data_IF_098453371720
#
_entry.id   IF_098453371720
#
_cell.length_a   1.000
_cell.length_b   1.000
_cell.length_c   1.000
_cell.angle_alpha   90.00
_cell.angle_beta   90.00
_cell.angle_gamma   90.00
#
_symmetry.space_group_name_H-M   'P 1'
#
loop_
_entity.id
_entity.type
_entity.pdbx_description
1 polymer ?
#
# COMPACT_ATOMS: atom_id res chain seq x y z
N UNK A 1 -10.20 26.88 3.15
CA UNK A 1 -10.99 26.08 3.10
C UNK A 1 -10.14 24.75 4.09
N UNK A 2 -10.34 24.60 5.52
CA UNK A 2 -9.91 24.14 6.03
C UNK A 2 -9.73 22.24 5.68
N UNK A 3 -8.71 21.64 5.36
CA UNK A 3 -8.37 20.18 4.87
C UNK A 3 -8.11 19.76 6.52
N UNK A 4 -8.50 19.07 7.32
CA UNK A 4 -8.02 18.11 8.65
C UNK A 4 -8.21 17.07 8.25
N UNK A 5 -6.98 16.31 8.44
CA UNK A 5 -7.06 14.65 8.27
C UNK A 5 -7.08 14.95 9.55
N UNK A 6 -8.29 13.83 9.55
CA UNK A 6 -9.23 12.72 10.59
C UNK A 6 -8.52 11.80 10.83
N UNK A 7 -8.07 11.87 12.23
CA UNK A 7 -7.59 10.57 12.84
C UNK A 7 -8.96 9.95 13.83
N UNK A 8 -9.82 9.32 13.93
CA UNK A 8 -10.65 8.58 14.45
C UNK A 8 -10.16 8.07 15.58
N UNK A 9 -10.22 9.36 16.56
CA UNK A 9 -10.29 8.72 18.59
C UNK A 9 -11.96 8.89 18.73
N UNK A 10 -11.89 7.43 19.46
CA UNK A 10 -12.83 7.67 20.07
C UNK A 10 -13.15 7.36 21.34
N UNK A 11 -13.34 8.56 22.04
CA UNK A 11 -13.82 9.26 23.59
C UNK A 11 -14.75 8.54 24.04
N UNK A 12 -14.33 7.81 25.06
CA UNK A 12 -15.55 7.28 26.21
C UNK A 12 -15.45 8.43 27.13
N UNK A 13 -17.19 8.93 26.95
CA UNK A 13 -17.46 10.29 28.25
C UNK A 13 -18.07 9.02 29.32
N UNK A 14 -17.20 9.81 30.80
CA UNK A 14 -17.81 9.29 31.88
C UNK A 14 -17.73 10.90 32.33
N UNK A 15 -19.00 11.00 32.77
CA UNK A 15 -18.81 12.23 33.72
C UNK A 15 -18.49 12.14 34.67
N UNK A 16 -17.57 13.16 35.54
CA UNK A 16 -17.47 13.75 36.98
C UNK A 16 -17.84 15.51 37.24
N UNK A 17 -18.70 15.27 38.15
CA UNK A 17 -19.12 16.71 38.77
C UNK A 17 -18.10 17.65 39.15
N UNK A 18 -17.16 18.36 38.99
CA UNK A 18 -16.40 19.53 39.72
C UNK A 18 -16.51 20.51 40.29
N UNK A 19 -16.51 20.29 41.86
CA UNK A 19 -16.93 21.88 42.79
C UNK A 19 -16.01 23.14 41.55
N UNK A 20 -16.78 24.08 42.09
CA UNK A 20 -16.52 25.47 41.45
C UNK A 20 -15.00 25.96 42.24
N UNK A 21 -13.91 26.27 41.45
CA UNK A 21 -12.77 27.10 41.52
C UNK A 21 -12.57 28.55 40.90
N UNK A 22 -12.32 29.14 41.83
CA UNK A 22 -12.39 30.60 41.27
C UNK A 22 -11.73 31.24 39.86
N UNK A 23 -11.98 31.87 39.08
CA UNK A 23 -11.46 32.61 38.09
C UNK A 23 -10.57 33.18 38.08
N UNK A 24 -9.35 32.25 37.75
CA UNK A 24 -7.92 33.15 37.33
C UNK A 24 -8.04 34.04 36.02
N UNK A 25 -7.10 34.93 35.57
CA UNK A 25 -7.28 35.65 34.47
C UNK A 25 -7.35 34.99 33.25
N UNK A 26 -8.46 35.07 32.24
CA UNK A 26 -8.04 33.99 30.69
C UNK A 26 -6.48 34.37 30.30
N UNK A 27 -6.07 33.39 29.67
CA UNK A 27 -4.81 33.38 29.22
C UNK A 27 -4.99 34.37 27.98
N UNK A 28 -3.92 35.40 27.54
CA UNK A 28 -3.84 35.84 26.02
C UNK A 28 -4.07 34.64 25.23
N UNK A 29 -5.31 34.49 24.52
CA UNK A 29 -5.18 34.30 23.18
C UNK A 29 -4.24 34.77 22.05
N UNK A 30 -3.08 34.00 22.36
CA UNK A 30 -1.72 34.21 21.37
C UNK A 30 -2.14 33.76 19.79
N UNK A 31 -2.45 35.23 19.24
CA UNK A 31 -2.84 34.74 17.65
C UNK A 31 -2.14 33.53 17.14
N UNK A 32 -2.62 32.60 16.26
CA UNK A 32 -1.68 31.31 15.87
C UNK A 32 -0.82 31.71 15.04
N UNK A 33 0.76 31.61 14.84
CA UNK A 33 1.11 31.86 13.94
C UNK A 33 1.00 31.72 12.71
N UNK A 34 1.03 32.19 11.75
CA UNK A 34 0.77 32.24 10.29
C UNK A 34 2.19 30.92 9.97
N UNK A 35 1.36 30.11 9.16
CA UNK A 35 1.96 28.91 9.07
C UNK A 35 2.85 29.01 8.09
N UNK A 36 4.22 27.94 8.28
CA UNK A 36 5.33 27.92 7.65
C UNK A 36 5.05 27.83 6.10
N UNK A 37 5.20 28.99 5.62
CA UNK A 37 4.97 28.91 4.01
C UNK A 37 6.03 27.67 2.82
N UNK A 38 7.12 27.72 3.21
CA UNK A 38 8.18 26.38 2.52
C UNK A 38 7.47 24.93 2.90
N UNK A 39 7.42 24.81 4.22
CA UNK A 39 6.96 23.69 4.51
C UNK A 39 5.44 23.05 4.18
N UNK A 40 4.32 24.35 3.68
CA UNK A 40 2.99 24.15 3.27
C UNK A 40 3.49 23.83 1.92
N UNK A 41 4.34 24.55 1.31
CA UNK A 41 4.07 23.98 -0.19
C UNK A 41 5.24 22.99 -0.55
N UNK A 42 6.09 22.44 0.58
CA UNK A 42 6.54 20.95 0.49
C UNK A 42 5.24 19.64 0.38
N UNK A 43 4.78 19.89 1.23
CA UNK A 43 3.16 18.92 1.95
C UNK A 43 2.26 18.89 0.45
N UNK A 44 2.03 20.11 0.26
CA UNK A 44 1.31 20.01 -0.78
C UNK A 44 1.52 19.74 -2.42
N UNK A 45 2.85 20.02 -2.82
CA UNK A 45 3.35 19.57 -3.94
C UNK A 45 3.62 17.88 -3.67
N UNK A 46 4.67 17.34 -2.39
CA UNK A 46 4.26 16.29 -2.19
C UNK A 46 2.83 15.43 -2.32
N UNK A 47 1.54 15.82 -2.01
CA UNK A 47 0.46 15.55 -2.09
C UNK A 47 0.06 15.33 -3.56
N UNK A 48 0.04 16.56 -4.35
CA UNK A 48 0.06 16.62 -5.98
C UNK A 48 0.73 15.04 -6.25
N UNK A 49 2.37 14.55 -5.85
CA UNK A 49 3.17 13.88 -6.72
C UNK A 49 2.89 13.02 -6.49
N UNK A 50 2.10 12.24 -4.87
CA UNK A 50 1.87 11.31 -4.61
C UNK A 50 0.43 10.31 -4.82
N UNK A 51 -0.31 11.78 -5.70
CA UNK A 51 -1.79 11.48 -6.29
C UNK A 51 -1.29 10.98 -7.83
N UNK A 52 -0.37 11.41 -8.26
CA UNK A 52 -0.25 11.14 -9.52
C UNK A 52 0.69 10.08 -10.11
N UNK A 53 1.35 9.35 -8.85
CA UNK A 53 1.79 7.69 -8.86
C UNK A 53 1.08 6.90 -7.80
N UNK A 54 -0.08 7.34 -7.05
CA UNK A 54 -0.79 5.96 -6.78
C UNK A 54 -2.17 6.56 -7.13
N UNK A 55 -2.68 6.63 -8.59
CA UNK A 55 -3.54 7.02 -9.01
C UNK A 55 -5.11 5.96 -8.36
N UNK A 56 -4.96 4.82 -7.92
CA UNK A 56 -5.92 4.07 -7.48
C UNK A 56 -6.28 4.34 -6.29
N UNK A 57 -5.27 4.43 -5.30
CA UNK A 57 -5.50 5.50 -3.95
C UNK A 57 -5.98 6.52 -4.23
N UNK A 58 -5.81 7.51 -4.93
CA UNK A 58 -6.28 9.15 -5.14
C UNK A 58 -7.74 8.36 -5.83
N UNK A 59 -8.07 7.65 -6.37
CA UNK A 59 -9.55 7.51 -6.55
C UNK A 59 -10.36 7.13 -5.90
N UNK A 60 -9.74 6.05 -5.05
CA UNK A 60 -10.55 6.54 -3.75
C UNK A 60 -11.03 7.03 -2.68
N UNK A 61 -10.06 7.94 -2.52
CA UNK A 61 -10.23 9.30 -2.11
C UNK A 61 -10.94 10.33 -2.29
N UNK A 62 -11.52 10.19 -4.04
CA UNK A 62 -12.06 10.92 -4.51
C UNK A 62 -12.08 11.40 -5.37
N UNK A 63 -10.77 11.63 -5.75
CA UNK A 63 -9.88 12.14 -7.02
C UNK A 63 -10.84 11.40 -8.29
N UNK A 64 -11.41 11.74 -9.03
CA UNK A 64 -12.34 11.31 -9.72
C UNK A 64 -11.33 11.84 -11.18
N UNK A 65 -10.39 12.25 -11.19
CA UNK A 65 -9.79 12.37 -12.69
C UNK A 65 -8.48 11.32 -12.52
N UNK A 66 -8.41 10.64 -11.49
CA UNK A 66 -7.51 9.57 -11.05
C UNK A 66 -8.33 8.22 -11.39
N UNK A 67 -9.88 8.26 -11.41
CA UNK A 67 -10.19 6.56 -11.71
C UNK A 67 -10.16 6.02 -12.88
N UNK A 68 -9.43 7.36 -14.01
CA UNK A 68 -9.36 6.52 -15.19
C UNK A 68 -7.75 5.76 -15.08
N UNK A 69 -6.89 5.52 -14.13
CA UNK A 69 -5.52 5.58 -13.94
C UNK A 69 -5.18 4.01 -13.25
N UNK A 70 -4.00 3.42 -13.83
CA UNK A 70 -3.29 2.43 -12.93
C UNK A 70 -1.94 3.14 -12.66
N UNK A 71 -1.49 3.14 -11.89
CA UNK A 71 -0.14 3.10 -11.39
C UNK A 71 0.93 2.05 -12.68
N UNK A 72 2.09 2.88 -12.66
CA UNK A 72 3.14 2.15 -13.22
C UNK A 72 4.58 1.45 -12.21
N UNK A 73 4.11 0.07 -12.33
CA UNK A 73 4.94 -0.98 -12.13
C UNK A 73 6.62 -1.18 -12.24
N UNK A 74 6.67 -0.60 -13.55
CA UNK A 74 8.09 -0.86 -14.03
C UNK A 74 8.84 -0.42 -13.24
N UNK A 75 10.02 -0.74 -13.23
CA UNK A 75 11.13 -0.60 -12.69
C UNK A 75 11.72 0.75 -13.18
N UNK A 76 11.56 1.10 -14.89
CA UNK A 76 12.63 2.47 -14.85
C UNK A 76 11.34 3.64 -14.23
N UNK A 77 9.91 3.68 -14.28
CA UNK A 77 9.04 4.46 -13.10
C UNK A 77 9.87 4.90 -11.98
N UNK A 78 9.65 3.70 -11.26
CA UNK A 78 10.33 3.81 -9.93
C UNK A 78 11.79 4.24 -9.69
N UNK A 79 12.23 3.92 -10.68
CA UNK A 79 14.11 4.93 -10.64
C UNK A 79 13.85 6.53 -11.05
N UNK A 80 12.98 6.64 -11.88
CA UNK A 80 12.56 7.76 -12.55
C UNK A 80 12.14 9.08 -11.23
N UNK A 81 11.26 7.93 -10.79
CA UNK A 81 11.21 8.98 -8.79
C UNK A 81 12.04 9.87 -8.28
N UNK A 82 13.62 9.41 -8.27
CA UNK A 82 14.55 9.28 -7.82
C UNK A 82 15.28 11.06 -7.38
N UNK A 83 15.28 11.51 -8.69
CA UNK A 83 15.26 13.08 -8.70
C UNK A 83 13.93 13.59 -8.35
N UNK A 84 12.78 13.34 -8.30
CA UNK A 84 11.65 13.99 -7.70
C UNK A 84 11.67 14.23 -6.41
N UNK A 85 11.70 12.79 -5.64
CA UNK A 85 11.98 12.52 -4.28
C UNK A 85 13.13 13.42 -3.20
N UNK A 86 14.37 13.63 -4.31
CA UNK A 86 15.80 14.27 -4.05
C UNK A 86 14.92 15.73 -3.66
N UNK A 87 14.52 16.09 -4.96
CA UNK A 87 13.85 16.97 -4.94
C UNK A 87 13.05 17.84 -3.21
N UNK A 88 12.38 16.68 -3.29
CA UNK A 88 11.80 16.76 -2.08
C UNK A 88 12.64 16.72 -0.64
N UNK A 89 13.57 15.77 -0.06
CA UNK A 89 14.58 15.81 0.56
C UNK A 89 15.33 17.00 0.45
N UNK A 90 15.65 17.88 -0.01
CA UNK A 90 16.75 19.36 -0.53
C UNK A 90 15.68 20.06 -0.13
N UNK A 91 14.44 20.50 -0.32
CA UNK A 91 13.50 21.49 0.28
C UNK A 91 12.90 21.29 1.94
N UNK A 92 13.23 20.02 2.29
CA UNK A 92 12.93 19.51 3.55
C UNK A 92 14.06 20.03 4.92
N UNK A 93 15.00 19.96 3.86
CA UNK A 93 16.56 20.08 4.68
C UNK A 93 16.67 21.93 4.60
N UNK A 94 15.98 22.44 4.06
CA UNK A 94 16.13 23.66 4.02
C UNK A 94 15.59 24.45 4.96
N UNK A 95 14.64 23.94 5.50
CA UNK A 95 13.93 24.53 6.62
C UNK A 95 14.52 24.04 8.01
N UNK A 96 15.09 25.27 8.71
CA UNK A 96 15.10 25.47 9.98
C UNK A 96 13.74 24.79 10.98
N UNK A 97 14.19 23.31 11.79
CA UNK A 97 13.10 22.67 13.00
C UNK A 97 12.76 24.46 14.10
N UNK A 98 14.15 24.74 14.27
CA UNK A 98 13.66 25.92 15.34
C UNK A 98 12.74 27.20 14.94
N UNK A 99 12.46 27.22 14.07
CA UNK A 99 11.15 28.00 13.54
C UNK A 99 10.04 27.50 13.06
N UNK A 100 9.59 26.09 13.53
CA UNK A 100 8.28 25.54 13.42
C UNK A 100 7.70 25.70 14.57
N UNK A 101 5.94 25.65 14.33
CA UNK A 101 5.81 25.01 15.88
C UNK A 101 5.45 23.87 15.86
N UNK A 102 5.27 23.77 16.98
CA UNK A 102 5.16 21.62 17.33
C UNK A 102 4.20 20.54 16.23
N UNK A 103 3.08 20.87 15.93
CA UNK A 103 2.32 20.49 15.07
C UNK A 103 3.18 20.83 13.25
N UNK A 104 4.08 21.51 13.35
CA UNK A 104 5.00 21.37 11.91
C UNK A 104 5.97 20.97 11.50
N UNK A 105 7.04 20.94 13.16
CA UNK A 105 7.86 20.00 13.76
C UNK A 105 7.68 18.53 13.45
N UNK A 106 6.02 18.33 13.65
CA UNK A 106 6.10 16.76 14.04
C UNK A 106 5.38 16.78 12.37
N UNK A 107 4.91 17.18 11.16
CA UNK A 107 4.62 17.11 10.08
C UNK A 107 6.01 17.24 9.33
N UNK A 108 7.03 18.24 9.37
CA UNK A 108 8.43 18.09 8.90
C UNK A 108 9.58 17.00 9.27
N UNK A 109 9.37 16.51 10.76
CA UNK A 109 10.18 14.91 10.89
C UNK A 109 9.32 14.00 10.52
N UNK A 110 7.77 13.90 9.95
CA UNK A 110 7.27 13.07 9.66
C UNK A 110 7.58 12.67 7.89
N UNK A 111 7.07 13.94 7.28
CA UNK A 111 7.81 14.06 5.66
C UNK A 111 9.23 13.85 5.53
N UNK A 112 9.81 14.10 6.02
CA UNK A 112 11.56 14.12 5.69
C UNK A 112 11.68 12.64 6.80
N UNK A 113 11.01 11.53 7.08
CA UNK A 113 10.98 10.02 7.08
C UNK A 113 10.36 9.82 5.86
N UNK A 114 9.20 9.88 5.77
CA UNK A 114 8.59 9.35 4.24
C UNK A 114 9.15 9.66 3.12
N UNK A 115 10.18 10.81 3.27
CA UNK A 115 10.76 11.24 1.10
C UNK A 115 11.94 10.50 2.02
N UNK A 116 12.58 10.08 3.11
CA UNK A 116 13.76 9.26 3.07
C UNK A 116 13.48 7.76 2.77
N UNK A 117 12.40 7.64 3.68
CA UNK A 117 12.32 5.81 3.16
C UNK A 117 11.93 5.50 1.82
N UNK A 118 11.12 6.61 0.77
CA UNK A 118 10.66 6.04 -0.36
C UNK A 118 12.14 6.09 -1.15
N UNK A 119 13.15 7.36 -1.05
CA UNK A 119 14.55 7.12 -1.35
C UNK A 119 15.13 5.72 -0.98
N UNK A 120 15.18 4.88 0.49
CA UNK A 120 16.57 4.39 0.33
C UNK A 120 15.32 2.85 -0.76
N UNK A 121 14.39 2.97 -0.75
CA UNK A 121 13.62 1.74 -1.06
C UNK A 121 13.91 1.28 -2.53
N UNK A 122 14.30 2.43 -3.58
CA UNK A 122 14.94 2.25 -4.75
C UNK A 122 15.95 1.32 -5.07
N UNK A 123 16.90 1.73 -4.43
CA UNK A 123 18.11 1.20 -4.62
C UNK A 123 17.95 -0.68 -4.54
N UNK A 124 17.35 -0.75 -3.22
CA UNK A 124 16.64 -2.23 -3.25
C UNK A 124 16.35 -3.16 -4.56
N UNK A 125 15.35 -2.11 -5.27
CA UNK A 125 14.50 -3.18 -6.38
C UNK A 125 13.74 -3.88 -5.70
N UNK A 126 12.66 -3.81 -4.82
CA UNK A 126 11.44 -4.83 -4.11
C UNK A 126 10.83 -5.66 -5.03
N UNK A 127 10.57 -5.15 -6.27
CA UNK A 127 9.80 -5.25 -7.33
C UNK A 127 10.50 -6.60 -7.42
N UNK A 128 11.60 -7.38 -8.09
CA UNK A 128 11.62 -8.43 -7.92
C UNK A 128 11.20 -9.37 -7.43
N UNK A 129 10.81 -9.13 -6.25
CA UNK A 129 10.00 -10.08 -4.89
C UNK A 129 9.13 -9.81 -4.82
N UNK A 130 8.66 -9.07 -5.26
CA UNK A 130 7.44 -8.01 -4.89
C UNK A 130 5.77 -7.99 -5.69
N UNK A 131 6.69 -8.64 -6.79
CA UNK A 131 6.04 -8.87 -8.18
C UNK A 131 4.27 -9.53 -7.79
N UNK A 132 4.69 -10.81 -6.70
CA UNK A 132 3.67 -11.14 -6.30
C UNK A 132 3.51 -11.67 -4.71
N UNK A 133 2.89 -12.35 -4.42
CA UNK A 133 2.68 -13.20 -2.93
C UNK A 133 1.75 -13.97 -2.82
N UNK A 134 1.67 -14.25 -1.75
CA UNK A 134 0.86 -15.47 -0.93
C UNK A 134 -0.65 -15.28 -0.85
N UNK A 135 -0.88 -14.15 -1.33
CA UNK A 135 -2.77 -14.10 -1.50
C UNK A 135 -2.89 -13.88 -3.16
N UNK A 136 -1.97 -13.83 -3.62
CA UNK A 136 -1.97 -13.45 -5.25
C UNK A 136 -1.16 -12.73 -6.14
N UNK A 137 -1.35 -12.43 -7.22
CA UNK A 137 -0.29 -11.87 -8.54
C UNK A 137 -1.45 -10.35 -8.94
N UNK A 138 -0.65 -10.00 -10.03
CA UNK A 138 -0.91 -8.52 -10.48
C UNK A 138 -2.28 -8.68 -10.81
N UNK A 139 -3.20 -7.53 -10.53
CA UNK A 139 -4.48 -7.46 -10.80
C UNK A 139 -5.60 -7.70 -9.24
N UNK A 140 -4.96 -8.27 -8.89
CA UNK A 140 -6.07 -8.67 -7.22
C UNK A 140 -6.49 -7.57 -6.96
N UNK A 141 -6.33 -6.56 -6.55
CA UNK A 141 -6.67 -5.57 -5.94
C UNK A 141 -7.32 -4.85 -6.30
N UNK A 142 -7.22 -4.90 -7.57
CA UNK A 142 -8.25 -4.55 -8.29
C UNK A 142 -9.56 -4.70 -8.40
N UNK A 143 -9.70 -6.18 -8.48
CA UNK A 143 -10.78 -7.26 -8.33
C UNK A 143 -11.68 -6.95 -7.01
N UNK A 144 -11.29 -6.36 -5.84
CA UNK A 144 -11.45 -5.93 -4.68
C UNK A 144 -11.93 -4.74 -4.63
N UNK A 145 -11.35 -3.70 -5.65
CA UNK A 145 -11.86 -2.12 -6.04
C UNK A 145 -13.35 -2.48 -7.06
N UNK A 146 -13.36 -3.35 -8.12
CA UNK A 146 -14.70 -3.67 -8.91
C UNK A 146 -15.58 -4.01 -8.05
N UNK A 147 -15.41 -4.73 -6.49
CA UNK A 147 -16.24 -5.06 -5.99
C UNK A 147 -17.10 -3.92 -5.09
N UNK A 148 -16.61 -2.74 -5.14
CA UNK A 148 -16.82 -1.49 -4.34
C UNK A 148 -17.13 -0.60 -5.05
N UNK A 149 -16.98 -0.57 -6.43
CA UNK A 149 -17.07 0.35 -7.41
C UNK A 149 -18.13 0.57 -7.99
N UNK A 150 -19.02 1.74 -7.55
CA UNK A 150 -20.36 1.77 -8.28
C UNK A 150 -19.97 3.30 -9.32
N UNK A 151 -20.94 2.58 -10.17
CA UNK A 151 -21.18 3.76 -11.69
C UNK A 151 -22.52 4.28 -11.77
N UNK A 152 -22.11 5.54 -11.22
CA UNK A 152 -22.83 6.18 -11.23
C UNK A 152 -23.27 7.43 -12.71
N UNK A 153 -22.15 7.02 -13.51
CA UNK A 153 -22.88 7.74 -15.00
C UNK A 153 -21.83 7.05 -15.93
N UNK A 154 -21.76 7.75 -17.03
CA UNK A 154 -21.50 7.27 -18.16
C UNK A 154 -19.72 7.24 -17.97
N UNK A 155 -19.14 8.43 -17.37
CA UNK A 155 -17.70 8.87 -17.44
C UNK A 155 -17.44 8.08 -16.15
N UNK A 156 -18.15 7.52 -15.16
CA UNK A 156 -17.37 6.27 -14.33
C UNK A 156 -17.45 5.12 -14.77
N UNK A 157 -18.27 4.55 -15.60
CA UNK A 157 -18.21 3.93 -17.29
C UNK A 157 -16.86 3.56 -17.56
N UNK A 158 -16.45 4.64 -18.32
CA UNK A 158 -15.79 5.02 -19.00
C UNK A 158 -14.27 5.04 -18.48
N UNK A 159 -14.13 5.35 -17.21
CA UNK A 159 -13.24 5.76 -16.46
C UNK A 159 -12.83 3.78 -16.13
N UNK A 160 -13.40 3.36 -15.62
CA UNK A 160 -13.37 2.01 -15.17
C UNK A 160 -12.94 1.42 -16.41
N UNK A 161 -13.22 1.28 -17.45
CA UNK A 161 -12.85 0.48 -18.76
C UNK A 161 -11.08 0.97 -19.02
N UNK A 162 -11.17 2.49 -19.37
CA UNK A 162 -9.45 2.97 -19.54
C UNK A 162 -9.03 1.89 -18.24
N UNK A 163 -9.29 1.90 -17.10
CA UNK A 163 -8.53 1.07 -15.86
C UNK A 163 -8.24 -0.48 -16.64
N UNK A 164 -9.64 -0.80 -16.97
CA UNK A 164 -9.23 -2.28 -17.57
C UNK A 164 -8.66 -2.52 -19.18
N UNK A 165 -8.59 -1.41 -19.87
CA UNK A 165 -7.02 -1.46 -21.02
C UNK A 165 -6.17 -0.88 -20.21
N UNK A 166 -5.73 -0.67 -19.59
CA UNK A 166 -4.34 -0.42 -19.28
C UNK A 166 -3.87 -1.62 -18.44
N UNK A 167 -4.61 -2.53 -17.92
CA UNK A 167 -4.06 -3.47 -17.24
C UNK A 167 -2.89 -4.53 -17.64
N UNK A 168 -3.11 -5.16 -18.80
CA UNK A 168 -2.13 -5.64 -19.76
C UNK A 168 -0.56 -5.22 -19.72
N UNK A 169 -0.53 -3.64 -19.35
CA UNK A 169 0.90 -2.61 -19.07
C UNK A 169 1.14 -3.40 -17.51
N UNK A 170 0.60 -3.20 -16.97
CA UNK A 170 0.97 -3.69 -15.14
C UNK A 170 1.21 -5.00 -15.13
N UNK A 171 0.40 -6.05 -15.45
CA UNK A 171 0.75 -7.72 -15.95
C UNK A 171 2.30 -7.65 -16.59
N UNK A 172 2.44 -6.83 -17.79
CA UNK A 172 3.84 -7.17 -18.10
C UNK A 172 5.03 -6.18 -17.40
N UNK A 173 4.12 -5.37 -16.62
CA UNK A 173 5.70 -4.70 -15.89
C UNK A 173 5.94 -5.40 -14.78
N UNK A 174 5.05 -6.28 -14.18
CA UNK A 174 5.39 -7.08 -12.92
C UNK A 174 5.97 -8.17 -13.36
N UNK A 175 5.22 -8.89 -14.77
CA UNK A 175 6.41 -10.15 -15.17
C UNK A 175 7.72 -9.91 -15.50
N UNK A 176 8.17 -8.55 -15.93
CA UNK A 176 9.40 -8.46 -16.49
C UNK A 176 10.02 -8.18 -14.92
N UNK A 177 9.68 -8.02 -13.72
CA UNK A 177 10.33 -7.47 -12.23
C UNK A 177 9.79 -9.22 -11.88
N UNK A 178 9.34 -9.90 -11.99
CA UNK A 178 9.73 -11.41 -11.38
C UNK A 178 10.73 -11.96 -12.44
N UNK A 179 10.69 -11.76 -13.58
CA UNK A 179 12.09 -12.30 -14.52
C UNK A 179 13.30 -11.36 -14.04
N UNK A 180 13.57 -10.26 -13.78
CA UNK A 180 14.25 -10.04 -13.08
C UNK A 180 14.67 -10.65 -11.77
N UNK A 181 14.04 -11.07 -10.91
CA UNK A 181 13.98 -11.19 -9.84
C UNK A 181 14.51 -12.62 -9.80
N UNK A 182 13.98 -13.62 -10.99
CA UNK A 182 14.51 -15.01 -11.35
C UNK A 182 16.13 -14.48 -11.59
N UNK A 183 16.76 -13.78 -12.30
CA UNK A 183 18.09 -13.30 -13.16
C UNK A 183 18.73 -12.69 -12.02
N UNK A 184 18.20 -12.53 -10.70
CA UNK A 184 19.26 -11.69 -9.89
C UNK A 184 19.15 -12.68 -8.61
N UNK A 185 18.10 -13.85 -8.40
CA UNK A 185 18.46 -14.53 -7.62
C UNK A 185 17.27 -14.35 -6.61
N UNK A 186 16.84 -12.64 -6.21
CA UNK A 186 15.53 -12.52 -5.19
C UNK A 186 14.11 -12.43 -5.37
N UNK A 187 14.08 -13.74 -5.18
CA UNK A 187 12.82 -14.59 -5.62
C UNK A 187 11.87 -15.22 -4.45
N UNK A 188 10.64 -15.47 -4.32
CA UNK A 188 9.95 -15.79 -3.54
C UNK A 188 10.08 -17.07 -3.20
N UNK A 189 10.35 -17.91 -2.25
CA UNK A 189 10.33 -19.12 -1.64
C UNK A 189 9.34 -20.25 -2.37
N UNK A 190 9.34 -21.58 -2.62
CA UNK A 190 8.39 -22.34 -3.43
C UNK A 190 6.79 -22.20 -2.64
N UNK A 191 7.16 -22.37 -1.47
CA UNK A 191 5.70 -22.22 -0.55
C UNK A 191 5.06 -21.25 -0.69
N UNK A 192 5.66 -19.77 -1.18
CA UNK A 192 4.92 -18.39 -1.56
C UNK A 192 4.38 -18.86 -2.98
N UNK A 193 5.33 -19.57 -3.92
CA UNK A 193 4.68 -19.29 -5.80
C UNK A 193 3.16 -20.57 -5.82
N UNK A 194 3.60 -21.62 -4.69
CA UNK A 194 2.23 -22.50 -4.70
C UNK A 194 1.58 -21.93 -4.32
N UNK A 195 1.31 -21.59 -3.24
CA UNK A 195 0.22 -20.58 -2.33
C UNK A 195 -0.34 -19.64 -3.42
N UNK A 196 0.63 -18.51 -3.95
CA UNK A 196 0.00 -17.96 -5.52
C UNK A 196 -1.02 -18.76 -6.70
N UNK A 197 -0.19 -19.82 -6.77
CA UNK A 197 -0.78 -20.30 -7.93
C UNK A 197 -2.29 -20.87 -7.68
N UNK A 198 -2.63 -21.16 -6.38
CA UNK A 198 -3.79 -21.86 -6.18
C UNK A 198 -5.10 -20.18 -6.30
N UNK A 199 -4.30 -19.24 -6.22
CA UNK A 199 -5.62 -18.27 -6.71
C UNK A 199 -5.00 -18.09 -7.63
N UNK A 200 -3.83 -17.71 -8.44
CA UNK A 200 -3.76 -17.36 -9.87
C UNK A 200 -4.54 -17.90 -11.19
N UNK A 201 -4.60 -19.54 -10.96
CA UNK A 201 -4.61 -20.43 -11.71
C UNK A 201 -6.35 -20.61 -12.46
N UNK A 202 -7.03 -20.60 -10.72
CA UNK A 202 -8.64 -20.21 -11.00
C UNK A 202 -8.89 -19.12 -11.72
N UNK A 203 -8.16 -18.10 -11.39
CA UNK A 203 -8.79 -16.55 -12.06
C UNK A 203 -8.33 -16.60 -13.57
N UNK A 204 -6.98 -17.42 -13.77
CA UNK A 204 -6.76 -17.71 -15.32
C UNK A 204 -7.31 -18.47 -15.92
N UNK A 205 -8.33 -19.29 -15.53
CA UNK A 205 -9.54 -20.59 -16.23
C UNK A 205 -10.66 -19.77 -16.17
N UNK A 206 -10.96 -18.69 -15.43
CA UNK A 206 -12.35 -17.66 -15.75
C UNK A 206 -12.81 -17.60 -17.29
N UNK A 207 -14.25 -17.35 -17.47
CA UNK A 207 -14.41 -17.05 -18.67
C UNK A 207 -14.44 -15.48 -18.62
N UNK A 208 -14.30 -14.96 -19.84
CA UNK A 208 -14.55 -13.60 -19.29
C UNK A 208 -15.57 -12.81 -18.76
N UNK A 209 -17.00 -13.69 -19.10
CA UNK A 209 -18.47 -13.18 -18.63
C UNK A 209 -18.55 -13.34 -17.09
N UNK A 210 -17.56 -14.17 -16.94
CA UNK A 210 -17.77 -14.34 -15.06
C UNK A 210 -16.41 -13.45 -14.48
N UNK A 211 -16.01 -12.60 -14.73
CA UNK A 211 -15.13 -12.21 -14.60
C UNK A 211 -15.38 -11.02 -13.31
N UNK A 212 -14.76 -10.43 -12.34
CA UNK A 212 -15.03 -10.00 -11.17
C UNK A 212 -14.78 -8.74 -11.65
N UNK A 213 -13.66 -8.22 -12.82
CA UNK A 213 -13.72 -6.81 -13.00
C UNK A 213 -14.93 -6.63 -14.20
N UNK A 214 -15.90 -7.02 -14.30
CA UNK A 214 -16.92 -6.74 -14.51
C UNK A 214 -18.47 -6.39 -13.67
N UNK A 215 -18.03 -6.74 -12.27
CA UNK A 215 -19.17 -6.63 -11.63
C UNK A 215 -20.02 -4.70 -11.56
N UNK A 216 -18.82 -3.97 -11.92
CA UNK A 216 -19.68 -2.54 -12.37
C UNK A 216 -20.50 -2.38 -12.84
N UNK A 217 -20.42 -3.59 -13.82
CA UNK A 217 -21.72 -2.87 -15.17
C UNK A 217 -22.54 -3.73 -15.19
N UNK A 218 -22.59 -4.79 -13.91
CA UNK A 218 -24.00 -5.80 -13.58
C UNK A 218 -25.41 -5.01 -13.43
N UNK A 219 -25.43 -3.53 -12.70
CA UNK A 219 -26.08 -2.37 -12.94
C UNK A 219 -26.06 -1.04 -12.62
N UNK A 220 -25.75 -0.64 -14.27
CA UNK A 220 -25.72 0.64 -14.87
C UNK A 220 -27.04 1.63 -14.61
N UNK A 221 -26.89 2.59 -13.81
CA UNK A 221 -28.20 3.82 -14.04
C UNK A 221 -28.82 3.86 -15.48
N UNK A 222 -30.28 4.10 -14.84
CA UNK A 222 -31.03 4.09 -15.86
C UNK A 222 -31.27 5.64 -16.72
N UNK A 223 -30.12 6.92 -15.98
CA UNK A 223 -30.08 7.78 -16.73
C UNK A 223 -29.05 7.71 -17.88
N UNK A 224 -28.05 6.79 -18.40
CA UNK A 224 -27.69 6.43 -18.82
C UNK A 224 -28.72 5.75 -20.42
N UNK A 225 -28.50 6.14 -21.33
CA UNK A 225 -29.36 5.39 -22.53
C UNK A 225 -28.90 3.66 -22.85
N UNK A 226 -29.86 3.43 -22.70
CA UNK A 226 -29.92 1.82 -22.78
C UNK A 226 -28.87 1.19 -24.17
N UNK A 227 -28.64 1.83 -25.26
CA UNK A 227 -27.86 1.70 -26.49
C UNK A 227 -26.26 1.96 -25.70
N UNK A 228 -26.27 2.40 -24.90
CA UNK A 228 -24.87 2.91 -24.78
C UNK A 228 -24.38 2.25 -23.54
N UNK A 229 -25.24 2.04 -22.73
CA UNK A 229 -25.60 0.63 -21.47
C UNK A 229 -24.44 -0.98 -22.24
N UNK A 230 -25.20 -0.83 -23.09
CA UNK A 230 -25.10 -2.07 -24.11
C UNK A 230 -23.56 -1.78 -24.40
N UNK A 231 -23.09 -0.87 -25.41
CA UNK A 231 -21.70 -0.68 -25.97
C UNK A 231 -20.76 -0.21 -24.63
N UNK A 232 -20.89 0.20 -23.67
CA UNK A 232 -19.84 0.28 -22.53
C UNK A 232 -19.85 -1.70 -21.82
N UNK A 233 -20.60 -2.34 -21.63
CA UNK A 233 -20.68 -3.67 -21.39
C UNK A 233 -20.05 -4.23 -21.97
N UNK A 234 -20.38 -4.31 -23.61
CA UNK A 234 -19.35 -5.15 -24.60
C UNK A 234 -18.19 -4.51 -24.71
N UNK A 235 -17.25 -3.05 -24.30
CA UNK A 235 -16.23 -2.74 -24.71
C UNK A 235 -15.72 -2.99 -23.34
N UNK A 236 -16.02 -2.86 -22.49
CA UNK A 236 -15.77 -3.47 -20.83
C UNK A 236 -15.31 -5.16 -20.89
N UNK A 237 -16.09 -5.93 -21.66
CA UNK A 237 -15.91 -7.24 -22.26
C UNK A 237 -15.01 -7.53 -22.58
N UNK A 238 -14.72 -6.65 -23.64
CA UNK A 238 -13.42 -6.49 -24.66
C UNK A 238 -12.00 -6.94 -24.39
N UNK A 239 -12.27 -5.66 -23.18
CA UNK A 239 -11.29 -5.39 -22.79
C UNK A 239 -10.67 -6.24 -21.57
N UNK A 240 -11.86 -7.07 -21.11
CA UNK A 240 -11.54 -8.01 -19.94
C UNK A 240 -10.74 -9.54 -21.09
N UNK A 241 -11.71 -9.91 -22.14
CA UNK A 241 -11.55 -11.04 -22.97
C UNK A 241 -9.89 -10.91 -23.58
N UNK A 242 -9.82 -9.85 -24.25
CA UNK A 242 -8.67 -9.55 -25.47
C UNK A 242 -7.56 -9.03 -24.44
N UNK A 243 -7.42 -8.25 -23.42
CA UNK A 243 -6.52 -7.59 -22.55
C UNK A 243 -6.19 -7.91 -21.52
N UNK A 244 -7.25 -8.45 -20.48
CA UNK A 244 -6.48 -9.24 -18.83
C UNK A 244 -6.47 -10.63 -19.36
N UNK A 245 -7.42 -11.52 -19.78
CA UNK A 245 -7.37 -12.80 -20.04
C UNK A 245 -6.17 -13.66 -20.44
N UNK A 246 -5.76 -13.09 -21.70
CA UNK A 246 -4.19 -13.73 -22.05
C UNK A 246 -3.01 -13.19 -21.36
N UNK A 247 -3.08 -12.04 -20.18
CA UNK A 247 -2.08 -11.80 -19.72
C UNK A 247 -1.88 -12.59 -18.05
N UNK A 248 -3.38 -12.83 -17.97
CA UNK A 248 -3.13 -13.75 -16.67
C UNK A 248 -2.96 -15.53 -16.36
N UNK A 249 -3.32 -16.04 -18.49
CA UNK A 249 -2.66 -17.24 -18.04
C UNK A 249 -1.31 -16.87 -18.46
N UNK A 250 -0.47 -16.21 -19.09
CA UNK A 250 0.81 -15.99 -19.43
C UNK A 250 1.32 -15.53 -18.01
N UNK A 251 0.57 -15.33 -16.97
CA UNK A 251 1.68 -14.95 -15.69
C UNK A 251 0.89 -15.82 -15.04
N UNK A 252 -0.19 -16.70 -15.12
CA UNK A 252 -0.18 -18.54 -14.28
C UNK A 252 0.95 -19.61 -15.24
N UNK A 253 1.41 -19.20 -16.28
CA UNK A 253 1.94 -20.49 -16.93
C UNK A 253 3.90 -20.01 -16.64
N UNK A 254 3.55 -18.37 -16.29
CA UNK A 254 4.85 -18.56 -16.34
C UNK A 254 5.61 -18.64 -15.00
N UNK A 255 4.80 -18.45 -13.71
CA UNK A 255 4.95 -19.20 -12.28
C UNK A 255 4.70 -20.91 -12.09
N UNK A 256 4.20 -21.59 -13.08
CA UNK A 256 4.31 -22.82 -12.75
C UNK A 256 5.57 -23.21 -13.68
N UNK A 257 5.81 -22.70 -15.05
CA UNK A 257 6.95 -23.33 -16.07
C UNK A 257 8.26 -22.91 -15.61
N UNK A 258 7.98 -21.50 -15.12
CA UNK A 258 9.86 -20.87 -15.30
C UNK A 258 9.83 -20.70 -13.64
N UNK A 259 8.98 -20.31 -13.16
CA UNK A 259 9.59 -19.52 -11.99
C UNK A 259 9.48 -20.31 -10.63
N UNK A 260 8.08 -21.08 -10.58
CA UNK A 260 8.26 -22.48 -9.87
C UNK A 260 9.52 -23.48 -9.68
N UNK A 261 10.22 -23.97 -10.48
CA UNK A 261 10.82 -24.73 -10.77
C UNK A 261 12.43 -24.46 -10.70
N UNK A 262 12.65 -22.69 -10.18
CA UNK A 262 13.81 -21.86 -9.77
C UNK A 262 13.45 -21.35 -8.41
N UNK A 263 12.49 -21.76 -7.56
CA UNK A 263 11.84 -21.11 -6.09
C UNK A 263 13.06 -21.88 -5.33
N UNK A 264 13.15 -21.38 -4.24
CA UNK A 264 13.97 -22.42 -3.35
C UNK A 264 13.07 -22.69 -2.38
N UNK A 265 13.13 -24.12 -1.27
CA UNK A 265 12.94 -23.99 -0.33
C UNK A 265 12.99 -23.38 0.68
N UNK A 266 14.31 -22.80 0.91
CA UNK A 266 14.88 -21.92 1.72
C UNK A 266 13.85 -20.88 2.16
N UNK A 267 12.98 -20.73 3.74
CA UNK A 267 12.54 -19.28 3.57
C UNK A 267 13.50 -18.25 4.35
N UNK A 268 12.72 -17.04 4.12
CA UNK A 268 13.52 -15.73 5.09
C UNK A 268 14.23 -15.28 3.63
N UNK A 269 14.20 -13.81 4.00
CA UNK A 269 14.91 -12.75 2.81
C UNK A 269 16.00 -12.90 2.87
N UNK A 270 16.84 -12.86 4.45
CA UNK A 270 18.26 -13.08 4.86
C UNK A 270 18.78 -14.02 3.61
N UNK A 271 18.13 -14.85 3.04
CA UNK A 271 18.40 -16.23 2.14
C UNK A 271 18.81 -15.95 0.80
N UNK A 272 18.62 -14.16 0.46
CA UNK A 272 18.59 -13.88 -0.82
C UNK A 272 20.00 -13.02 -1.01
N UNK A 273 19.89 -12.71 -2.41
CA UNK A 273 20.97 -12.02 -2.26
C UNK A 273 20.46 -10.26 -1.93
N UNK A 274 21.35 -9.75 -1.38
CA UNK A 274 20.78 -8.43 -0.94
C UNK A 274 19.88 -8.26 -0.04
N UNK A 275 19.00 -9.63 0.36
CA UNK A 275 18.32 -9.97 1.34
C UNK A 275 18.11 -8.73 3.00
N UNK A 276 19.64 -9.33 3.44
CA UNK A 276 20.32 -8.72 4.64
C UNK A 276 19.92 -6.96 4.48
N UNK A 277 19.84 -6.40 3.83
CA UNK A 277 19.62 -5.12 3.50
C UNK A 277 18.61 -4.51 3.24
N UNK A 278 17.59 -5.33 2.59
CA UNK A 278 16.50 -5.61 2.04
C UNK A 278 15.56 -5.94 3.66
N UNK A 279 16.14 -6.46 4.14
CA UNK A 279 15.14 -7.11 5.74
C UNK A 279 15.12 -5.76 6.62
N UNK A 280 16.50 -5.00 6.94
CA UNK A 280 17.21 -4.26 7.90
C UNK A 280 16.24 -3.07 7.04
N UNK A 281 15.86 -2.66 6.18
CA UNK A 281 15.30 -1.77 5.20
C UNK A 281 13.76 -1.91 5.96
N UNK A 282 13.06 -2.74 5.79
CA UNK A 282 11.33 -3.27 6.52
C UNK A 282 11.39 -2.81 7.88
N UNK A 283 12.48 -3.91 8.73
CA UNK A 283 12.56 -3.42 9.80
C UNK A 283 12.33 -2.43 10.32
N UNK A 284 13.34 -1.79 9.40
CA UNK A 284 12.91 -0.10 10.08
C UNK A 284 11.91 0.61 9.75
N UNK A 285 11.43 0.32 8.79
CA UNK A 285 9.94 0.64 8.10
C UNK A 285 8.98 0.51 9.32
N UNK A 286 8.85 -1.14 9.36
CA UNK A 286 7.59 -1.30 10.57
C UNK A 286 7.68 -0.57 11.88
N UNK A 287 9.12 -1.03 12.36
CA UNK A 287 9.15 0.05 13.75
C UNK A 287 9.15 1.51 14.05
N UNK A 288 10.01 1.74 12.79
CA UNK A 288 9.71 3.22 12.89
C UNK A 288 11.29 3.53 13.81
N UNK A 289 12.14 2.68 14.09
CA UNK A 289 13.03 2.95 14.86
C UNK A 289 14.80 2.75 13.71
N UNK A 290 16.16 3.00 14.33
CA UNK A 290 16.93 2.84 13.97
C UNK A 290 17.56 0.93 14.42
N UNK A 291 16.37 0.14 15.47
CA UNK A 291 17.25 -1.33 15.35
C UNK A 291 17.15 -1.75 14.39
N UNK A 292 18.54 -2.85 14.42
CA UNK A 292 18.73 -3.83 13.62
C UNK A 292 17.69 -4.74 14.47
N UNK A 293 17.61 -6.18 12.80
CA UNK A 293 16.92 -7.22 13.02
C UNK A 293 17.47 -8.09 14.02
N UNK A 294 18.66 -7.76 14.68
CA UNK A 294 19.53 -9.13 15.57
C UNK A 294 18.73 -8.28 16.97
N UNK A 295 18.68 -7.14 16.99
CA UNK A 295 18.32 -6.26 18.48
C UNK A 295 17.09 -6.24 18.66
N UNK A 296 16.26 -5.93 17.45
CA UNK A 296 14.85 -6.31 17.38
C UNK A 296 14.06 -8.18 18.06
N UNK A 297 15.02 -9.22 17.23
CA UNK A 297 15.11 -10.52 17.68
C UNK A 297 15.13 -10.59 18.99
N UNK A 298 16.47 -9.87 19.88
CA UNK A 298 16.46 -10.19 21.20
C UNK A 298 15.82 -9.39 22.35
N UNK A 299 15.18 -8.34 21.80
CA UNK A 299 14.35 -7.87 22.60
C UNK A 299 12.55 -8.73 22.72
N UNK A 300 12.52 -9.33 21.03
CA UNK A 300 11.25 -10.24 21.31
C UNK A 300 11.45 -11.44 22.19
N UNK A 301 13.26 -12.19 22.09
CA UNK A 301 12.95 -13.17 23.65
C UNK A 301 12.99 -13.00 24.82
N UNK A 302 13.77 -11.64 24.74
CA UNK A 302 13.18 -11.32 26.16
C UNK A 302 11.78 -11.24 26.86
N UNK A 303 10.70 -10.53 25.59
CA UNK A 303 9.26 -10.35 25.98
C UNK A 303 8.95 -11.59 26.57
N UNK A 304 9.00 -12.62 25.37
CA UNK A 304 8.44 -13.59 25.51
C UNK A 304 8.69 -14.63 26.71
N UNK A 305 10.00 -14.21 27.61
CA UNK A 305 10.09 -14.52 28.37
C UNK A 305 9.69 -14.09 29.45
N UNK A 306 9.36 -12.60 29.10
CA UNK A 306 8.71 -11.68 30.51
C UNK A 306 7.43 -12.12 30.37
N UNK A 307 6.69 -12.17 29.14
CA UNK A 307 4.95 -12.42 28.83
C UNK A 307 4.99 -14.36 29.98
N UNK A 308 5.59 -14.73 29.51
CA UNK A 308 5.29 -16.12 30.12
C UNK A 308 5.46 -16.25 31.62
N UNK A 309 6.24 -15.83 32.12
CA UNK A 309 6.29 -15.86 33.34
C UNK A 309 5.22 -14.71 34.34
N UNK A 310 4.74 -13.87 33.54
CA UNK A 310 3.30 -13.10 33.92
C UNK A 310 2.05 -13.77 33.58
N UNK A 311 2.25 -14.79 32.49
CA UNK A 311 1.12 -15.80 32.85
C UNK A 311 1.20 -17.12 33.31
N UNK A 312 2.38 -17.42 34.07
CA UNK A 312 2.35 -18.43 35.22
C UNK A 312 1.83 -18.05 36.72
N UNK A 313 2.01 -16.65 36.24
CA UNK A 313 1.54 -15.92 37.60
C UNK A 313 -0.11 -15.76 37.88
N UNK A 314 -0.80 -15.25 36.63
CA UNK A 314 -2.13 -15.01 36.67
C UNK A 314 -2.53 -16.42 36.45
N UNK A 315 -2.14 -17.37 36.02
CA UNK A 315 -2.75 -18.74 35.77
C UNK A 315 -2.77 -19.68 37.20
N UNK A 316 -1.46 -19.37 38.17
CA UNK A 316 -1.76 -19.29 39.26
C UNK A 316 -3.01 -18.98 39.94
N UNK A 317 -3.07 -17.45 40.19
CA UNK A 317 -3.82 -16.62 40.84
C UNK A 317 -5.46 -16.98 40.58
N UNK A 318 -5.71 -17.07 39.19
CA UNK A 318 -6.79 -18.35 38.70
C UNK A 318 -7.02 -19.28 39.48
N UNK A 319 -5.97 -19.93 39.81
CA UNK A 319 -6.44 -21.79 40.28
C UNK A 319 -6.14 -22.44 39.23
N UNK A 320 -5.45 -22.35 38.47
CA UNK A 320 -4.95 -23.12 37.39
C UNK A 320 -3.87 -23.86 37.93
N UNK A 321 -3.71 -24.93 38.10
CA UNK A 321 -2.76 -26.31 37.85
C UNK A 321 -2.00 -26.70 37.07
N UNK A 322 -2.61 -26.75 35.91
CA UNK A 322 -2.04 -27.95 34.94
C UNK A 322 -0.80 -27.08 34.20
N UNK A 323 -0.01 -27.44 33.02
CA UNK A 323 0.84 -26.76 32.75
C UNK A 323 0.40 -25.65 31.28
N UNK A 324 0.94 -24.79 31.11
CA UNK A 324 0.83 -24.10 29.49
C UNK A 324 1.68 -24.89 28.14
N UNK A 325 0.89 -25.46 27.54
CA UNK A 325 1.37 -26.52 26.39
C UNK A 325 0.57 -25.80 25.15
#
# INVERSE_FOLDING_TARGET
MKTVIAASAIALLAGFAQPAVAQTAAPVAVAPAAPNAALASVLADYETWLRAVEPVTAGMEGDRAALSRLGDASRAFEVAQEPVLKGFADRLAAIDPAGLTDDERLNHAFMTYVVKRSRDRIPLDTGRIDAFNSEGGPGQGLSYIASITRITTAADAEAWIARLEAMPKVYADQLANARRGLETGMVQPRSIVENALTLIEPEAALTPGADPLLKPFAALPASIPVAQQNALRERAARAVADGVMPQRREWARFLREDYLPRAPETLGLVNRPGGREQYAYLVRGFTTTELTPDEVHAIGLEEVARIRARMDTEMRAAGWTGDFA
#
